data_IF_275954406835
#
_entry.id   IF_275954406835
#
_cell.length_a   1.000
_cell.length_b   1.000
_cell.length_c   1.000
_cell.angle_alpha   90.00
_cell.angle_beta   90.00
_cell.angle_gamma   90.00
#
_symmetry.space_group_name_H-M   'P 1'
#
loop_
_entity.id
_entity.type
_entity.pdbx_description
1 polymer ?
#
# COMPACT_ATOMS: atom_id res chain seq x y z
N UNK A 1 -16.09 33.03 0.49
CA UNK A 1 -16.10 31.51 0.56
C UNK A 1 -16.07 31.04 -0.83
N UNK A 2 -15.28 31.06 -1.82
CA UNK A 2 -14.63 31.16 -3.01
C UNK A 2 -14.36 29.85 -2.99
N UNK A 3 -14.91 28.59 -4.23
CA UNK A 3 -14.08 27.39 -4.14
C UNK A 3 -12.89 27.89 -4.93
N UNK A 4 -11.49 27.00 -4.65
CA UNK A 4 -10.32 27.02 -5.55
C UNK A 4 -10.78 25.62 -6.10
N UNK A 5 -10.88 26.23 -7.76
CA UNK A 5 -11.10 25.41 -8.99
C UNK A 5 -9.47 25.15 -9.13
N UNK A 6 -9.23 24.00 -9.10
CA UNK A 6 -8.11 23.54 -9.30
C UNK A 6 -7.99 22.88 -10.84
N UNK A 7 -7.83 24.12 -11.64
CA UNK A 7 -7.60 24.04 -13.19
C UNK A 7 -5.75 23.09 -13.45
N UNK A 8 -6.15 21.58 -13.77
CA UNK A 8 -5.15 21.50 -14.10
C UNK A 8 -5.20 21.31 -15.35
N UNK A 9 -3.95 21.18 -16.19
CA UNK A 9 -3.48 21.97 -17.87
C UNK A 9 -4.00 20.73 -18.50
N UNK A 10 -4.44 21.09 -19.80
CA UNK A 10 -4.92 19.87 -20.57
C UNK A 10 -3.87 19.64 -21.71
N UNK A 11 -3.21 18.85 -21.87
CA UNK A 11 -2.02 18.89 -22.93
C UNK A 11 -2.67 17.72 -23.69
N UNK A 12 -2.85 17.87 -25.19
CA UNK A 12 -3.36 16.53 -25.65
C UNK A 12 -4.47 16.05 -25.96
N UNK A 13 -5.30 16.94 -25.25
CA UNK A 13 -6.77 16.43 -25.18
C UNK A 13 -7.17 14.94 -24.21
N UNK A 14 -6.06 13.97 -23.99
CA UNK A 14 -6.49 13.27 -23.03
C UNK A 14 -6.88 13.73 -21.57
N UNK A 15 -7.90 13.64 -21.00
CA UNK A 15 -8.42 14.21 -19.38
C UNK A 15 -7.06 13.05 -19.01
N UNK A 16 -5.86 13.44 -18.45
CA UNK A 16 -4.75 12.89 -17.68
C UNK A 16 -6.17 12.32 -16.28
N UNK A 17 -5.69 10.85 -16.78
CA UNK A 17 -6.85 9.97 -15.22
C UNK A 17 -6.09 10.34 -13.92
N UNK A 18 -7.03 10.73 -13.17
CA UNK A 18 -6.53 11.09 -11.59
C UNK A 18 -5.39 10.28 -11.12
N UNK A 19 -3.95 10.48 -11.54
CA UNK A 19 -2.69 9.46 -11.09
C UNK A 19 -3.30 10.01 -9.64
N UNK A 20 -3.56 9.32 -8.86
CA UNK A 20 -3.52 9.69 -7.59
C UNK A 20 -2.48 9.86 -6.60
N UNK A 21 -2.61 10.97 -5.68
CA UNK A 21 -0.74 11.67 -5.46
C UNK A 21 0.71 10.25 -5.52
N UNK A 22 1.09 10.43 -6.21
CA UNK A 22 2.21 9.45 -5.86
C UNK A 22 3.08 9.12 -4.35
N UNK A 23 3.09 7.99 -4.06
CA UNK A 23 3.96 7.84 -2.74
C UNK A 23 5.04 9.09 -2.53
N UNK A 24 5.25 9.85 -1.79
CA UNK A 24 6.12 10.69 -1.07
C UNK A 24 7.65 10.20 -1.55
N UNK A 25 8.43 10.84 -1.86
CA UNK A 25 9.91 10.44 -2.74
C UNK A 25 10.85 9.40 -0.87
N UNK A 26 10.56 9.82 -0.10
CA UNK A 26 10.93 9.29 0.91
C UNK A 26 10.53 7.46 1.25
N UNK A 27 9.35 7.61 1.32
CA UNK A 27 8.83 6.23 1.61
C UNK A 27 8.73 5.50 0.10
N UNK A 28 9.03 5.91 -0.80
CA UNK A 28 9.56 4.98 -2.24
C UNK A 28 10.97 4.85 -2.27
N UNK A 29 11.91 5.62 -1.56
CA UNK A 29 13.44 5.19 -1.22
C UNK A 29 13.68 4.62 -0.21
N UNK A 30 12.79 4.43 1.05
CA UNK A 30 12.30 3.72 1.76
C UNK A 30 11.85 2.29 1.61
N UNK A 31 10.79 1.91 0.85
CA UNK A 31 10.25 0.61 -0.27
C UNK A 31 11.82 0.01 -0.69
N UNK A 32 12.21 0.52 -1.52
CA UNK A 32 13.61 0.32 -2.49
C UNK A 32 14.81 -0.14 -1.42
N UNK A 33 14.99 0.21 -0.33
CA UNK A 33 15.99 -0.27 0.83
C UNK A 33 15.66 -1.29 1.35
N UNK A 34 14.22 -1.59 1.20
CA UNK A 34 14.13 -2.77 2.47
C UNK A 34 14.71 -3.92 1.26
N UNK A 35 14.66 -3.95 0.29
CA UNK A 35 14.98 -4.96 -0.88
C UNK A 35 14.42 -6.44 -1.12
N UNK A 36 12.76 -5.99 -1.19
CA UNK A 36 11.33 -6.33 -1.06
C UNK A 36 11.36 -7.83 -2.12
N UNK A 37 11.48 -9.26 -1.82
CA UNK A 37 11.47 -10.32 -2.93
C UNK A 37 10.02 -10.10 -3.57
N UNK A 38 9.74 -8.87 -3.80
CA UNK A 38 8.18 -8.51 -4.57
C UNK A 38 8.56 -7.53 -5.06
N UNK A 39 8.49 -8.02 -6.94
CA UNK A 39 8.73 -7.11 -7.72
C UNK A 39 7.78 -5.80 -7.66
N UNK A 40 8.26 -4.67 -7.57
CA UNK A 40 7.55 -3.50 -7.31
C UNK A 40 7.61 -2.90 -8.90
N UNK A 41 6.78 -3.59 -9.34
CA UNK A 41 5.95 -3.11 -10.79
C UNK A 41 5.04 -2.71 -10.73
N UNK A 42 3.96 -2.56 -9.82
CA UNK A 42 2.67 -1.90 -10.41
C UNK A 42 2.12 -1.72 -8.70
N UNK A 43 2.91 -0.63 -7.47
CA UNK A 43 2.58 -0.23 -6.75
C UNK A 43 1.26 -0.14 -6.06
N UNK A 44 0.18 0.11 -6.98
CA UNK A 44 -1.36 0.33 -6.25
C UNK A 44 -1.98 -1.17 -6.87
N UNK A 45 -1.31 -1.88 -7.38
CA UNK A 45 -2.11 -3.03 -7.31
C UNK A 45 -1.43 -4.32 -6.90
N UNK A 46 -0.28 -3.51 -6.35
CA UNK A 46 0.44 -4.95 -5.64
C UNK A 46 -0.02 -4.57 -3.96
N UNK A 47 -0.34 -3.12 -3.62
CA UNK A 47 -1.16 -2.98 -2.41
C UNK A 47 -2.64 -3.21 -2.46
N UNK A 48 -3.26 -2.90 -3.70
CA UNK A 48 -4.87 -3.64 -3.50
C UNK A 48 -4.45 -5.25 -3.30
N UNK A 49 -3.68 -6.01 -3.49
CA UNK A 49 -3.42 -7.37 -3.29
C UNK A 49 -3.00 -7.75 -2.16
N UNK A 50 -2.36 -6.70 -1.45
CA UNK A 50 -2.18 -7.11 0.04
C UNK A 50 -0.50 -7.69 -0.02
N UNK A 51 -0.14 -8.51 -1.00
CA UNK A 51 1.11 -8.95 -1.51
C UNK A 51 2.35 -7.93 -0.79
N UNK A 52 2.30 -6.59 -1.12
CA UNK A 52 3.19 -5.70 -1.16
C UNK A 52 3.21 -5.77 -0.15
N UNK A 53 2.42 -5.75 1.04
CA UNK A 53 2.78 -4.87 2.35
C UNK A 53 3.12 -6.17 3.17
N UNK A 54 2.40 -7.05 2.65
CA UNK A 54 2.97 -8.56 3.35
C UNK A 54 4.49 -8.59 3.14
N UNK A 55 5.02 -8.59 1.54
CA UNK A 55 6.30 -8.29 1.83
C UNK A 55 7.13 -7.27 2.78
N UNK A 56 6.25 -6.37 3.12
CA UNK A 56 7.28 -5.33 3.81
C UNK A 56 7.47 -6.02 5.36
N UNK A 57 6.02 -6.42 5.64
CA UNK A 57 6.03 -7.45 6.80
C UNK A 57 7.02 -8.43 7.40
N UNK A 58 6.89 -9.06 6.28
CA UNK A 58 8.20 -10.46 5.88
C UNK A 58 9.35 -9.53 6.20
N UNK A 59 10.23 -8.37 6.10
CA UNK A 59 11.34 -7.93 6.68
C UNK A 59 11.68 -7.52 7.79
N UNK A 60 10.15 -7.03 8.69
CA UNK A 60 10.42 -6.64 9.82
C UNK A 60 9.79 -7.65 10.40
N UNK A 61 9.31 -8.66 10.47
CA UNK A 61 8.54 -9.62 11.34
C UNK A 61 8.54 -10.70 10.56
N UNK A 62 9.82 -11.51 10.33
CA UNK A 62 10.48 -12.41 9.31
C UNK A 62 9.55 -14.01 9.74
N UNK A 63 9.43 -13.81 11.37
CA UNK A 63 8.64 -15.74 11.71
C UNK A 63 7.33 -15.48 11.56
N UNK A 64 6.30 -14.24 11.60
CA UNK A 64 4.96 -13.97 11.43
C UNK A 64 4.75 -14.12 9.75
N UNK A 65 5.24 -13.72 9.10
CA UNK A 65 4.93 -13.46 7.67
C UNK A 65 5.71 -14.96 6.53
N UNK A 66 4.63 -15.26 6.30
CA UNK A 66 5.00 -16.37 5.36
C UNK A 66 4.85 -15.95 3.93
N UNK A 67 5.23 -15.42 2.68
CA UNK A 67 5.00 -14.50 1.66
C UNK A 67 4.47 -15.93 0.32
N UNK A 68 4.55 -17.16 0.59
CA UNK A 68 3.66 -18.53 -0.04
C UNK A 68 2.29 -18.23 0.62
N UNK A 69 2.13 -18.26 1.58
CA UNK A 69 0.92 -18.15 1.56
C UNK A 69 -0.39 -17.05 1.27
N UNK A 70 0.37 -15.75 1.06
CA UNK A 70 -0.50 -15.30 0.08
C UNK A 70 -0.60 -15.36 -1.39
N UNK A 71 -1.61 -16.01 -1.78
CA UNK A 71 -1.74 -16.03 -3.46
C UNK A 71 -1.54 -14.50 -4.53
N UNK A 72 -1.16 -14.58 -5.33
CA UNK A 72 -1.34 -13.49 -6.15
C UNK A 72 -2.56 -13.06 -7.13
N UNK A 73 -3.47 -13.98 -6.77
CA UNK A 73 -4.69 -13.69 -7.24
C UNK A 73 -5.27 -12.10 -7.26
N UNK A 74 -6.33 -12.52 -8.21
CA UNK A 74 -6.88 -11.09 -9.13
C UNK A 74 -8.13 -10.61 -8.82
N UNK A 75 -8.49 -12.10 -8.02
CA UNK A 75 -10.34 -11.91 -7.71
C UNK A 75 -10.26 -10.92 -6.74
N UNK A 76 -11.62 -10.47 -6.09
CA UNK A 76 -11.99 -9.54 -5.23
C UNK A 76 -11.85 -10.30 -3.99
N UNK A 77 -12.25 -11.59 -3.80
CA UNK A 77 -12.22 -12.89 -2.88
C UNK A 77 -10.60 -13.12 -2.26
N UNK A 78 -9.95 -13.42 -3.21
CA UNK A 78 -8.38 -13.81 -3.23
C UNK A 78 -7.80 -12.49 -2.07
N UNK A 79 -8.06 -10.81 -2.70
CA UNK A 79 -7.56 -9.80 -2.06
C UNK A 79 -8.00 -9.79 -0.95
N UNK A 80 -9.09 -9.52 -0.66
CA UNK A 80 -10.21 -9.60 0.48
C UNK A 80 -9.55 -10.61 1.38
N UNK A 81 -9.13 -12.16 1.49
CA UNK A 81 -8.61 -12.90 2.35
C UNK A 81 -7.26 -12.55 2.23
N UNK A 82 -6.58 -12.01 1.48
CA UNK A 82 -5.05 -11.51 1.53
C UNK A 82 -4.95 -10.35 2.93
N UNK A 83 -5.92 -9.77 2.89
CA UNK A 83 -5.68 -8.47 3.38
C UNK A 83 -6.47 -8.82 5.09
N UNK A 84 -7.20 -10.20 5.23
CA UNK A 84 -7.80 -10.32 6.65
C UNK A 84 -6.78 -11.32 7.20
N UNK A 85 -6.13 -11.73 6.28
CA UNK A 85 -4.66 -12.43 6.62
C UNK A 85 -3.63 -11.69 7.38
N UNK A 86 -3.31 -10.39 6.58
CA UNK A 86 -2.72 -9.69 7.03
C UNK A 86 -2.90 -8.55 8.25
N UNK A 87 -4.17 -8.21 8.64
CA UNK A 87 -4.50 -7.54 9.40
C UNK A 87 -4.41 -7.97 10.88
N UNK A 88 -4.51 -10.16 10.84
CA UNK A 88 -4.36 -10.90 11.98
C UNK A 88 -3.04 -10.45 12.10
N UNK A 89 -1.82 -10.62 11.21
CA UNK A 89 -0.73 -10.58 11.64
C UNK A 89 -0.66 -9.29 12.21
N UNK A 90 -0.76 -8.11 11.71
CA UNK A 90 -0.59 -6.98 11.89
C UNK A 90 -0.76 -6.84 13.20
N UNK A 91 -2.57 -7.01 13.71
CA UNK A 91 -2.60 -6.65 14.91
C UNK A 91 -2.48 -7.61 16.24
N UNK A 92 -1.47 -8.48 16.04
CA UNK A 92 -0.27 -9.25 16.57
C UNK A 92 1.06 -8.46 16.82
N UNK A 93 1.37 -7.70 15.96
CA UNK A 93 2.43 -6.56 16.40
C UNK A 93 1.83 -4.57 16.52
N UNK A 94 0.71 -5.55 17.03
CA UNK A 94 0.27 -3.74 17.00
C UNK A 94 0.11 -2.57 16.21
N UNK A 95 -0.46 -3.59 15.34
CA UNK A 95 -0.35 -2.37 14.14
C UNK A 95 -1.92 -2.48 13.79
N UNK A 96 -2.95 -1.28 13.13
CA UNK A 96 -4.03 -1.69 12.99
C UNK A 96 -4.34 -1.22 11.33
N UNK A 97 -5.00 -1.69 10.90
CA UNK A 97 -5.57 -0.97 9.50
C UNK A 97 -6.77 -0.74 9.37
N UNK A 98 -7.08 0.07 9.38
CA UNK A 98 -8.73 0.76 9.51
C UNK A 98 -9.69 -0.22 8.15
N UNK A 99 -10.81 -0.44 8.42
CA UNK A 99 -11.41 -1.34 7.57
C UNK A 99 -11.91 -0.47 6.05
N UNK A 100 -11.90 0.75 6.55
CA UNK A 100 -12.05 1.82 5.62
C UNK A 100 -11.12 1.52 4.33
N UNK A 101 -10.19 2.24 4.57
CA UNK A 101 -8.49 1.93 3.78
C UNK A 101 -8.07 1.05 3.37
N UNK A 102 -8.38 -0.19 3.97
CA UNK A 102 -8.53 -1.61 3.07
C UNK A 102 -9.17 -1.40 2.20
N UNK A 103 -10.59 -1.05 2.28
CA UNK A 103 -11.82 -1.11 1.37
C UNK A 103 -11.88 -0.37 0.37
N UNK A 104 -10.74 0.80 0.17
CA UNK A 104 -10.86 2.11 -0.38
C UNK A 104 -9.30 1.44 -1.37
N UNK A 105 -7.95 0.76 -0.44
CA UNK A 105 -7.15 0.09 -1.33
C UNK A 105 -7.65 -0.96 -2.39
N UNK A 106 -8.29 -1.97 -1.90
CA UNK A 106 -9.02 -3.28 -3.07
C UNK A 106 -9.56 -2.56 -3.73
N UNK A 107 -10.36 -1.51 -3.68
CA UNK A 107 -11.21 -1.02 -4.78
C UNK A 107 -10.30 -0.33 -5.73
N UNK A 108 -9.29 0.08 -5.52
CA UNK A 108 -8.29 1.14 -6.17
C UNK A 108 -8.12 1.98 -6.07
N UNK A 109 -8.90 2.63 -5.20
CA UNK A 109 -8.66 4.16 -4.74
C UNK A 109 -7.69 4.89 -5.33
N UNK A 110 -7.54 5.94 -6.41
CA UNK A 110 -6.06 7.02 -6.48
C UNK A 110 -6.25 7.20 -5.00
N UNK A 111 -4.71 7.80 -4.19
CA UNK A 111 -4.07 7.49 -3.13
C UNK A 111 -4.05 7.21 -1.84
N UNK A 112 -5.48 6.45 -1.70
CA UNK A 112 -5.49 5.49 -0.93
C UNK A 112 -4.45 4.47 -0.64
N UNK A 113 -3.90 3.82 -1.59
CA UNK A 113 -2.28 2.79 -1.76
C UNK A 113 -1.14 3.86 -1.21
N UNK A 114 -1.14 5.26 -1.68
CA UNK A 114 -0.11 5.86 -1.32
C UNK A 114 -0.04 6.57 0.52
N UNK A 115 -1.56 6.46 0.96
CA UNK A 115 -1.72 6.92 2.11
C UNK A 115 -1.50 5.68 3.22
N UNK A 116 -1.42 4.70 2.59
CA UNK A 116 -1.18 3.51 3.61
C UNK A 116 0.78 3.37 3.78
N UNK A 117 1.15 3.20 2.36
CA UNK A 117 2.31 3.22 2.69
C UNK A 117 3.26 4.15 3.20
N UNK A 118 3.01 5.43 3.38
CA UNK A 118 3.18 6.45 4.12
C UNK A 118 2.97 6.16 5.52
N UNK A 119 1.83 5.90 5.86
CA UNK A 119 1.44 5.49 7.24
C UNK A 119 2.48 4.38 7.59
N UNK A 120 2.57 3.24 6.87
CA UNK A 120 3.54 2.27 6.94
C UNK A 120 4.97 2.66 7.22
N UNK A 121 5.49 3.84 6.41
CA UNK A 121 6.57 4.11 5.87
C UNK A 121 6.68 5.38 8.21
N UNK A 122 5.62 5.52 8.14
CA UNK A 122 6.19 6.68 9.64
C UNK A 122 6.32 5.30 10.65
N UNK A 123 5.13 4.24 11.24
CA UNK A 123 5.54 3.59 11.67
C UNK A 123 6.27 2.32 11.75
N UNK A 124 6.59 2.06 10.85
CA UNK A 124 8.05 1.42 10.66
C UNK A 124 9.26 1.85 10.96
N UNK A 125 9.18 2.93 10.41
CA UNK A 125 10.42 3.68 9.98
C UNK A 125 11.03 4.21 11.25
N UNK A 126 9.82 4.48 12.33
CA UNK A 126 10.45 4.79 13.87
C UNK A 126 11.29 3.50 14.56
N UNK A 127 10.40 2.37 14.37
CA UNK A 127 10.85 0.95 14.75
C UNK A 127 12.04 0.58 14.26
N UNK A 128 12.35 0.66 13.06
CA UNK A 128 14.00 0.49 12.65
C UNK A 128 15.17 1.34 13.23
N UNK A 129 14.78 2.00 14.40
CA UNK A 129 16.05 2.98 14.74
C UNK A 129 16.38 2.08 16.33
N UNK A 130 15.61 1.08 16.59
CA UNK A 130 16.40 0.05 17.77
C UNK A 130 17.11 -0.50 17.68
#
# INVERSE_FOLDING_TARGET
>A
MAAVMDSSPQCFGYSTPEVGPLPNRDTLKWLQSLDLPVALRHPRRDAANGRLVAGIFLKYFPEDVLLTAFPNGTSAKCKQENWKMLQRIAAKRDIFFEDDIVRKITQGEPGAATALLEGLHQQLGSRRRR
#
